data_IF_188289394756
#
_entry.id   IF_188289394756
#
_cell.length_a   1.000
_cell.length_b   1.000
_cell.length_c   1.000
_cell.angle_alpha   90.00
_cell.angle_beta   90.00
_cell.angle_gamma   90.00
#
_symmetry.space_group_name_H-M   'P 1'
#
loop_
_entity.id
_entity.type
_entity.pdbx_description
1 polymer ?
#
# COMPACT_ATOMS: atom_id res chain seq x y z
N UNK A 1 9.78 6.71 -33.15
CA UNK A 1 10.15 7.84 -32.07
C UNK A 1 8.95 8.09 -31.54
N UNK A 2 7.77 7.17 -31.56
CA UNK A 2 6.70 7.29 -31.18
C UNK A 2 6.01 6.92 -30.18
N UNK A 3 6.90 5.60 -29.27
CA UNK A 3 6.42 4.53 -28.41
C UNK A 3 6.27 5.23 -27.14
N UNK A 4 7.73 6.15 -26.64
CA UNK A 4 7.77 6.76 -25.08
C UNK A 4 7.01 7.21 -24.98
N UNK A 5 6.29 8.15 -25.85
CA UNK A 5 5.08 8.71 -25.56
C UNK A 5 3.82 8.35 -25.13
N UNK A 6 3.46 7.68 -25.90
CA UNK A 6 2.50 6.39 -25.64
C UNK A 6 2.57 5.97 -23.90
N UNK A 7 3.24 5.22 -23.68
CA UNK A 7 3.44 4.36 -22.52
C UNK A 7 3.55 5.41 -21.40
N UNK A 8 4.55 6.38 -21.07
CA UNK A 8 4.50 8.06 -20.99
C UNK A 8 3.15 8.20 -20.07
N UNK A 9 1.84 8.60 -21.10
CA UNK A 9 0.70 9.14 -21.45
C UNK A 9 -0.29 7.96 -20.50
N UNK A 10 -0.41 6.52 -20.31
CA UNK A 10 -0.79 5.37 -20.04
C UNK A 10 -0.29 5.74 -18.42
N UNK A 11 0.85 5.65 -17.96
CA UNK A 11 1.38 5.54 -17.09
C UNK A 11 0.78 6.94 -16.12
N UNK A 12 0.91 8.14 -16.60
CA UNK A 12 0.27 9.32 -16.09
C UNK A 12 -1.44 9.54 -15.61
N UNK A 13 -2.42 8.56 -16.98
CA UNK A 13 -3.28 8.20 -16.44
C UNK A 13 -3.86 7.31 -15.70
N UNK A 14 -3.49 6.02 -15.37
CA UNK A 14 -3.12 4.85 -14.36
C UNK A 14 -2.76 5.38 -13.16
N UNK A 15 -2.03 6.95 -12.85
CA UNK A 15 -1.62 7.36 -11.59
C UNK A 15 -2.52 8.01 -10.70
N UNK A 16 -3.25 9.26 -12.09
CA UNK A 16 -4.43 9.83 -12.00
C UNK A 16 -6.08 9.03 -11.51
N UNK A 17 -5.90 7.86 -12.25
CA UNK A 17 -7.36 7.23 -11.72
C UNK A 17 -7.12 6.73 -10.10
N UNK A 18 -5.67 6.22 -10.33
CA UNK A 18 -5.64 5.85 -8.74
C UNK A 18 -5.35 6.84 -7.35
N UNK A 19 -5.42 7.59 -8.07
CA UNK A 19 -5.18 9.43 -7.02
C UNK A 19 -6.92 9.68 -7.14
N UNK A 20 -7.30 9.36 -7.84
CA UNK A 20 -8.98 9.48 -7.83
C UNK A 20 -9.47 9.05 -6.67
N UNK A 21 -9.44 7.37 -7.03
CA UNK A 21 -9.78 6.39 -6.08
C UNK A 21 -9.33 6.82 -4.40
N UNK A 22 -8.14 7.51 -4.33
CA UNK A 22 -7.69 7.24 -3.20
C UNK A 22 -8.12 8.77 -2.57
N UNK A 23 -8.68 9.78 -3.42
CA UNK A 23 -9.55 10.62 -2.86
C UNK A 23 -10.82 10.67 -2.66
N UNK A 24 -11.41 9.47 -3.22
CA UNK A 24 -12.95 9.74 -2.84
C UNK A 24 -12.84 8.45 -1.60
N UNK A 25 -12.59 7.60 -1.24
CA UNK A 25 -11.90 7.05 -0.44
C UNK A 25 -11.47 7.93 1.12
N UNK A 26 -10.91 8.68 0.58
CA UNK A 26 -10.63 9.64 1.60
C UNK A 26 -11.84 10.86 1.66
N UNK A 27 -12.09 11.38 0.97
CA UNK A 27 -13.56 12.56 1.27
C UNK A 27 -14.64 11.32 1.76
N UNK A 28 -14.58 9.98 1.37
CA UNK A 28 -16.12 9.21 2.34
C UNK A 28 -15.39 9.21 3.91
N UNK A 29 -13.97 8.98 4.04
CA UNK A 29 -13.82 8.56 5.53
C UNK A 29 -13.87 10.21 5.96
N UNK A 30 -13.59 11.43 5.69
CA UNK A 30 -13.71 12.79 6.35
C UNK A 30 -15.22 13.37 6.24
N UNK A 31 -16.08 12.92 5.56
CA UNK A 31 -17.73 12.91 6.11
C UNK A 31 -17.76 11.45 7.20
N UNK A 32 -17.57 10.59 6.93
CA UNK A 32 -17.92 9.86 8.44
C UNK A 32 -17.68 11.16 9.20
N UNK A 33 -16.40 11.53 9.25
CA UNK A 33 -15.54 12.28 10.85
C UNK A 33 -16.49 13.32 10.77
N UNK A 34 -17.29 14.02 10.13
CA UNK A 34 -17.90 14.80 9.65
C UNK A 34 -19.19 15.29 10.64
N UNK A 35 -19.70 13.61 10.14
CA UNK A 35 -21.47 13.17 10.83
C UNK A 35 -20.90 13.36 12.41
N UNK A 36 -20.01 12.51 12.57
CA UNK A 36 -19.21 11.88 14.20
C UNK A 36 -18.97 13.24 14.82
N UNK A 37 -18.27 14.67 14.61
CA UNK A 37 -17.95 15.87 14.91
C UNK A 37 -19.06 16.29 15.40
N UNK A 38 -20.05 16.81 14.51
CA UNK A 38 -21.45 17.84 14.15
C UNK A 38 -22.77 17.42 15.69
N UNK A 39 -22.38 16.02 16.47
CA UNK A 39 -23.28 16.07 17.14
C UNK A 39 -24.86 15.68 16.49
N UNK A 40 -24.79 16.16 15.00
CA UNK A 40 -26.26 16.26 15.13
C UNK A 40 -27.05 14.91 14.46
N UNK A 41 -27.31 14.01 15.10
CA UNK A 41 -27.53 12.91 15.01
C UNK A 41 -29.14 12.90 15.10
N UNK A 42 -30.17 13.96 15.47
CA UNK A 42 -31.29 14.07 15.38
C UNK A 42 -32.12 14.67 14.05
N UNK A 43 -30.82 15.17 13.25
CA UNK A 43 -31.50 15.38 11.97
C UNK A 43 -31.47 14.51 10.91
N UNK A 44 -30.51 13.70 10.75
CA UNK A 44 -29.91 12.20 9.81
C UNK A 44 -31.88 11.33 9.48
N UNK A 45 -32.62 12.33 8.79
CA UNK A 45 -33.70 12.10 8.25
C UNK A 45 -34.06 10.58 8.76
N UNK A 46 -35.55 10.07 8.90
CA UNK A 46 -36.33 8.51 8.94
C UNK A 46 -35.88 8.27 7.40
N UNK A 47 -36.03 9.05 6.87
CA UNK A 47 -36.28 8.64 5.12
C UNK A 47 -34.12 8.43 4.28
N UNK A 48 -33.61 8.42 5.42
CA UNK A 48 -32.36 7.88 4.12
C UNK A 48 -32.29 6.11 4.13
N UNK A 49 -31.92 5.76 2.99
CA UNK A 49 -32.29 4.61 2.22
C UNK A 49 -31.16 3.74 2.80
N UNK A 50 -31.39 2.62 3.45
CA UNK A 50 -30.45 1.94 4.06
C UNK A 50 -29.09 1.96 2.68
N UNK A 51 -29.58 2.22 1.33
CA UNK A 51 -28.77 1.85 0.32
C UNK A 51 -28.92 3.32 -0.83
N UNK A 52 -28.27 4.02 -0.37
CA UNK A 52 -27.66 5.47 -1.91
C UNK A 52 -26.99 4.69 -2.57
N UNK A 53 -27.65 4.16 -3.75
CA UNK A 53 -26.67 4.10 -4.52
C UNK A 53 -25.91 5.16 -4.98
N UNK A 54 -24.60 5.40 -5.01
CA UNK A 54 -24.04 6.71 -5.01
C UNK A 54 -24.08 6.32 -6.59
N UNK A 55 -24.59 7.36 -7.40
CA UNK A 55 -23.83 7.44 -9.00
C UNK A 55 -22.85 7.55 -9.43
N UNK A 56 -21.98 6.81 -10.26
CA UNK A 56 -20.80 6.66 -10.35
C UNK A 56 -19.47 7.73 -10.44
N UNK A 57 -18.79 7.99 -9.78
CA UNK A 57 -17.77 9.45 -10.11
C UNK A 57 -17.65 9.76 -11.48
N UNK A 58 -17.82 10.98 -12.25
CA UNK A 58 -18.31 11.42 -13.24
C UNK A 58 -16.78 11.44 -13.71
N UNK A 59 -15.50 11.80 -12.52
CA UNK A 59 -14.32 12.12 -13.05
C UNK A 59 -13.43 11.03 -13.54
N UNK A 60 -13.88 9.80 -12.39
CA UNK A 60 -13.58 8.65 -12.50
C UNK A 60 -13.91 8.06 -13.63
N UNK A 61 -14.95 8.13 -14.08
CA UNK A 61 -15.51 7.36 -15.15
C UNK A 61 -14.96 8.19 -16.78
N UNK A 62 -14.85 9.51 -16.28
CA UNK A 62 -13.94 10.00 -17.71
C UNK A 62 -12.61 9.25 -18.00
N UNK A 63 -11.76 9.38 -16.88
CA UNK A 63 -10.94 8.69 -16.56
C UNK A 63 -10.79 7.72 -17.15
N UNK A 64 -11.53 6.39 -16.69
CA UNK A 64 -11.43 5.11 -17.49
C UNK A 64 -11.71 5.04 -18.63
N UNK A 65 -12.65 5.76 -19.28
CA UNK A 65 -13.07 5.69 -21.05
C UNK A 65 -11.46 6.51 -21.37
N UNK A 66 -10.68 7.23 -20.78
CA UNK A 66 -9.39 7.62 -21.66
C UNK A 66 -8.21 6.64 -21.65
N UNK A 67 -8.80 6.12 -20.26
CA UNK A 67 -7.67 4.78 -20.51
C UNK A 67 -7.60 3.44 -21.50
N UNK A 68 -9.35 3.27 -21.62
CA UNK A 68 -9.75 2.53 -22.56
C UNK A 68 -9.32 2.66 -24.11
N UNK A 69 -9.11 3.88 -24.20
CA UNK A 69 -9.16 4.59 -25.65
C UNK A 69 -7.71 5.17 -25.93
N UNK A 70 -6.83 4.96 -24.85
CA UNK A 70 -5.58 4.78 -25.03
C UNK A 70 -4.25 3.36 -25.27
N UNK A 71 -4.96 2.51 -24.20
CA UNK A 71 -4.37 1.50 -24.38
C UNK A 71 -4.66 0.38 -25.53
N UNK A 72 -3.73 -0.10 -25.83
CA UNK A 72 -3.69 -1.07 -26.72
C UNK A 72 -3.77 -2.64 -26.42
N UNK A 73 -4.25 -3.71 -27.51
CA UNK A 73 -4.63 -5.13 -26.84
C UNK A 73 -3.40 -5.52 -25.77
N UNK A 74 -3.31 -5.23 -24.38
CA UNK A 74 -2.09 -6.46 -23.62
C UNK A 74 -2.74 -7.96 -23.64
N UNK A 75 -1.61 -8.70 -24.11
CA UNK A 75 -1.61 -9.80 -22.94
C UNK A 75 -2.26 -9.80 -21.88
N UNK A 76 -4.44 -10.07 -21.78
CA UNK A 76 -4.33 -9.48 -20.49
C UNK A 76 -4.42 -11.23 -19.71
N UNK A 77 -3.62 -11.52 -18.70
CA UNK A 77 -3.90 -12.48 -18.11
C UNK A 77 -5.20 -13.31 -17.31
N UNK A 78 -5.30 -14.54 -17.46
CA UNK A 78 -6.41 -15.23 -17.65
C UNK A 78 -7.42 -15.09 -16.07
N UNK A 79 -6.55 -15.20 -14.79
CA UNK A 79 -6.76 -14.72 -14.28
C UNK A 79 -7.79 -13.33 -14.08
N UNK A 80 -7.08 -12.26 -14.53
CA UNK A 80 -8.08 -11.21 -14.37
C UNK A 80 -9.20 -11.17 -15.56
N UNK A 81 -8.77 -11.49 -16.24
CA UNK A 81 -10.24 -11.96 -17.30
C UNK A 81 -11.56 -12.76 -16.38
N UNK A 82 -11.04 -14.04 -15.53
CA UNK A 82 -12.12 -14.75 -14.33
C UNK A 82 -12.24 -13.45 -13.97
N UNK A 83 -12.13 -13.26 -12.93
CA UNK A 83 -12.07 -12.22 -11.94
C UNK A 83 -13.11 -11.10 -12.67
N UNK A 84 -12.67 -10.60 -13.63
CA UNK A 84 -13.70 -9.56 -14.59
C UNK A 84 -15.00 -10.16 -14.73
N UNK A 85 -14.86 -10.97 -15.44
CA UNK A 85 -16.08 -12.32 -15.56
C UNK A 85 -17.50 -12.51 -14.42
N UNK A 86 -16.51 -12.75 -13.58
CA UNK A 86 -17.22 -13.44 -12.15
C UNK A 86 -18.14 -12.04 -12.14
N UNK A 87 -17.99 -10.91 -12.16
CA UNK A 87 -18.82 -9.84 -11.93
C UNK A 87 -18.72 -9.23 -10.60
N UNK A 88 -17.75 -9.99 -9.55
CA UNK A 88 -18.02 -9.55 -8.24
C UNK A 88 -16.58 -8.89 -8.40
N UNK A 89 -16.20 -7.86 -9.15
CA UNK A 89 -15.07 -6.98 -8.62
C UNK A 89 -15.66 -5.46 -8.14
N UNK A 90 -14.72 -4.74 -7.71
CA UNK A 90 -14.44 -3.69 -7.26
C UNK A 90 -12.87 -2.71 -7.64
N UNK A 91 -12.82 -1.59 -8.09
CA UNK A 91 -11.56 -1.07 -8.35
C UNK A 91 -11.33 -0.41 -7.04
N UNK A 92 -12.01 -0.49 -5.66
CA UNK A 92 -11.62 0.03 -4.42
C UNK A 92 -13.06 0.24 -3.79
N UNK A 93 -12.87 0.48 -2.38
CA UNK A 93 -14.02 0.71 -1.49
C UNK A 93 -13.80 2.15 -0.85
N UNK A 94 -15.35 2.83 -0.87
CA UNK A 94 -15.44 3.77 0.22
C UNK A 94 -16.10 3.59 1.09
N UNK A 95 -16.08 4.66 2.10
CA UNK A 95 -16.95 4.71 3.32
C UNK A 95 -18.07 5.11 3.47
N UNK A 96 -19.04 4.20 3.66
CA UNK A 96 -20.51 4.73 4.49
C UNK A 96 -21.26 4.83 5.41
N UNK A 97 -22.09 5.83 5.95
CA UNK A 97 -22.53 6.07 7.08
C UNK A 97 -23.61 5.69 7.22
N UNK A 98 -23.68 4.86 8.04
CA UNK A 98 -25.44 4.03 8.07
C UNK A 98 -25.98 4.78 9.18
N UNK A 99 -27.26 4.42 9.28
CA UNK A 99 -27.87 5.03 10.38
C UNK A 99 -27.59 4.79 11.65
N UNK A 100 -27.46 6.32 12.44
CA UNK A 100 -26.51 5.70 13.77
C UNK A 100 -28.04 5.27 14.38
N UNK A 101 -27.59 4.30 15.65
CA UNK A 101 -28.35 3.80 16.29
C UNK A 101 -28.23 4.15 18.14
N UNK A 102 -29.19 4.20 18.54
CA UNK A 102 -29.01 4.22 20.21
C UNK A 102 -28.81 3.16 20.80
N UNK A 103 -27.71 3.58 21.29
CA UNK A 103 -27.24 2.31 22.56
C UNK A 103 -27.39 2.92 24.13
N UNK A 104 -27.14 1.81 25.06
CA UNK A 104 -27.71 3.12 26.63
C UNK A 104 -27.26 3.84 26.50
N UNK A 105 -25.79 4.09 26.81
CA UNK A 105 -25.15 5.22 26.96
C UNK A 105 -24.53 7.02 25.74
N UNK A 106 -25.56 6.52 24.95
CA UNK A 106 -25.52 7.74 23.49
C UNK A 106 -25.60 7.02 22.80
N UNK A 107 -25.08 7.30 20.96
CA UNK A 107 -25.37 6.05 19.49
C UNK A 107 -23.74 6.01 19.11
N UNK A 108 -24.13 4.79 18.74
CA UNK A 108 -23.36 4.00 17.71
C UNK A 108 -23.77 4.17 16.18
N UNK A 109 -22.28 4.76 15.67
CA UNK A 109 -22.26 4.87 13.68
C UNK A 109 -22.43 4.31 13.38
N UNK A 110 -22.83 3.11 12.62
CA UNK A 110 -22.34 1.92 11.83
C UNK A 110 -21.57 2.88 10.47
N UNK A 111 -20.19 2.04 10.05
CA UNK A 111 -19.81 2.58 8.95
C UNK A 111 -19.46 1.26 7.93
N UNK A 112 -19.73 1.60 6.81
CA UNK A 112 -19.72 0.02 6.35
C UNK A 112 -18.47 0.18 4.81
N UNK A 113 -17.93 -0.62 4.39
CA UNK A 113 -16.95 0.08 3.14
C UNK A 113 -18.18 -0.46 1.74
N UNK A 114 -18.06 0.29 1.15
CA UNK A 114 -19.18 0.01 -0.01
C UNK A 114 -18.11 0.13 -1.26
N UNK A 115 -18.58 -1.22 -2.15
CA UNK A 115 -16.93 -1.12 -3.46
C UNK A 115 -17.48 -0.42 -4.53
N UNK A 116 -16.47 0.39 -5.04
CA UNK A 116 -16.36 1.13 -6.14
C UNK A 116 -16.84 0.55 -7.37
N UNK A 117 -18.11 0.44 -7.50
CA UNK A 117 -18.13 -0.51 -8.79
C UNK A 117 -18.44 0.83 -10.38
N UNK A 118 -17.48 1.35 -10.48
CA UNK A 118 -17.70 2.22 -12.04
C UNK A 118 -17.44 1.25 -12.56
N UNK A 119 -18.37 1.16 -14.21
CA UNK A 119 -18.22 0.62 -15.45
C UNK A 119 -17.18 0.86 -16.17
N UNK A 120 -16.51 -0.27 -16.23
CA UNK A 120 -15.11 0.11 -16.89
C UNK A 120 -14.73 -1.65 -17.80
N UNK A 121 -14.36 -1.84 -18.67
CA UNK A 121 -13.97 -2.69 -19.52
C UNK A 121 -12.94 -3.79 -19.12
N UNK A 122 -12.82 -4.92 -19.34
CA UNK A 122 -11.67 -5.44 -18.85
C UNK A 122 -10.65 -5.31 -19.49
N UNK A 123 -10.34 -4.46 -20.50
CA UNK A 123 -9.21 -3.51 -20.49
C UNK A 123 -8.61 -2.65 -19.47
N UNK A 124 -9.31 -1.87 -19.18
CA UNK A 124 -8.92 -0.62 -18.14
C UNK A 124 -9.05 -1.49 -16.94
N UNK A 125 -10.09 -2.10 -16.65
CA UNK A 125 -9.80 -3.00 -15.66
C UNK A 125 -8.48 -3.93 -15.29
N UNK A 126 -7.93 -4.27 -16.07
CA UNK A 126 -6.64 -5.14 -16.36
C UNK A 126 -5.73 -3.78 -16.43
N UNK A 127 -5.69 -2.77 -16.68
CA UNK A 127 -4.50 -1.84 -16.03
C UNK A 127 -4.64 -1.11 -14.78
N UNK A 128 -5.49 -0.96 -14.01
CA UNK A 128 -5.97 -0.95 -12.84
C UNK A 128 -5.63 -1.80 -11.69
N UNK A 129 -6.13 -3.01 -12.29
CA UNK A 129 -5.77 -4.03 -11.07
C UNK A 129 -4.47 -4.63 -11.38
N UNK A 130 -3.85 -4.50 -12.42
CA UNK A 130 -2.35 -4.62 -12.16
C UNK A 130 -1.87 -4.12 -11.18
N UNK A 131 -2.21 -4.77 -10.32
CA UNK A 131 -1.70 -4.40 -8.80
C UNK A 131 -0.25 -3.33 -8.70
N UNK A 132 0.05 -2.64 -7.49
CA UNK A 132 1.74 -2.69 -7.18
C UNK A 132 2.31 -3.89 -7.32
N UNK A 133 2.75 -3.88 -8.30
CA UNK A 133 4.03 -5.13 -8.29
C UNK A 133 5.13 -5.15 -7.41
N UNK A 134 4.59 -4.02 -6.35
CA UNK A 134 5.50 -4.30 -5.08
C UNK A 134 5.48 -5.60 -4.65
N UNK A 135 4.09 -6.39 -4.56
CA UNK A 135 3.79 -7.17 -3.72
C UNK A 135 4.26 -7.08 -2.32
N UNK A 136 3.97 -5.93 -1.94
CA UNK A 136 4.51 -5.49 -0.52
C UNK A 136 3.00 -5.46 0.21
N UNK A 137 2.88 -5.58 1.49
CA UNK A 137 1.64 -5.14 2.33
C UNK A 137 2.41 -4.67 3.57
N UNK A 138 2.02 -3.39 4.11
CA UNK A 138 2.79 -2.24 4.59
C UNK A 138 2.58 -2.88 6.47
N UNK A 139 3.25 -2.70 7.43
CA UNK A 139 2.69 -2.86 8.86
C UNK A 139 3.40 -2.10 9.39
N UNK A 140 2.83 -1.45 10.30
CA UNK A 140 3.17 -0.18 11.40
C UNK A 140 2.90 -0.56 12.94
N UNK A 141 2.38 -2.00 13.43
CA UNK A 141 2.86 -2.44 14.79
C UNK A 141 4.21 -2.42 15.53
N UNK A 142 4.97 -3.12 14.87
CA UNK A 142 5.90 -2.62 15.16
C UNK A 142 7.40 -2.04 14.71
N UNK A 143 7.13 -0.81 14.46
CA UNK A 143 7.35 0.10 13.42
C UNK A 143 7.20 -0.34 11.86
N UNK A 144 7.54 0.64 11.15
CA UNK A 144 6.61 0.51 9.79
C UNK A 144 8.22 -0.77 8.97
N UNK A 145 7.43 -1.57 8.22
CA UNK A 145 8.01 -2.42 7.57
C UNK A 145 7.29 -3.08 6.99
N UNK A 146 7.69 -3.93 5.84
CA UNK A 146 6.70 -4.38 4.82
C UNK A 146 7.02 -5.85 4.65
N UNK A 147 5.78 -6.51 4.39
CA UNK A 147 5.77 -8.26 4.57
C UNK A 147 5.60 -8.23 2.70
N UNK A 148 6.19 -9.06 2.37
CA UNK A 148 6.66 -9.59 0.89
C UNK A 148 5.26 -10.74 0.84
N UNK A 149 4.36 -10.14 0.00
CA UNK A 149 3.40 -11.15 -0.62
C UNK A 149 3.13 -11.87 -2.11
N UNK A 150 2.70 -12.97 -2.21
CA UNK A 150 2.62 -13.73 -3.86
C UNK A 150 1.59 -12.72 -4.53
N UNK A 151 1.62 -13.37 -5.72
CA UNK A 151 -0.11 -13.05 -6.26
C UNK A 151 -1.10 -13.00 -5.57
N UNK A 152 -1.40 -14.24 -5.38
CA UNK A 152 -2.57 -14.60 -4.64
C UNK A 152 -2.46 -13.62 -3.14
N UNK A 153 -1.65 -12.59 -2.97
CA UNK A 153 -1.57 -11.99 -1.96
C UNK A 153 -1.45 -12.62 -0.63
N UNK A 154 -0.95 -13.88 -0.50
CA UNK A 154 -0.61 -14.61 0.60
C UNK A 154 0.83 -14.19 1.59
N UNK A 155 0.86 -13.70 2.30
CA UNK A 155 2.37 -13.20 3.24
C UNK A 155 2.91 -14.31 3.04
N UNK A 156 4.31 -13.83 2.96
CA UNK A 156 5.39 -14.74 2.71
C UNK A 156 6.76 -14.69 3.99
N UNK A 157 6.92 -15.34 4.08
CA UNK A 157 7.98 -15.27 5.68
C UNK A 157 9.33 -13.95 5.23
N UNK A 158 9.04 -13.33 4.20
CA UNK A 158 10.13 -12.30 3.99
C UNK A 158 9.68 -10.89 3.93
N UNK A 159 10.07 -10.56 5.10
CA UNK A 159 10.03 -8.46 5.46
C UNK A 159 11.17 -7.71 5.34
N UNK A 160 10.53 -6.84 4.72
CA UNK A 160 11.50 -5.81 4.10
C UNK A 160 11.66 -4.61 4.91
N UNK A 161 12.71 -4.39 4.70
CA UNK A 161 13.26 -3.10 6.12
C UNK A 161 14.00 -2.12 5.90
N UNK A 162 14.15 -0.96 6.11
CA UNK A 162 14.74 -0.07 5.95
C UNK A 162 16.19 -0.28 7.18
N UNK A 163 17.06 0.46 6.53
CA UNK A 163 18.60 0.40 7.66
C UNK A 163 18.51 1.75 8.37
N UNK A 164 17.66 1.81 9.53
CA UNK A 164 17.58 3.12 10.49
C UNK A 164 18.72 3.67 10.90
N UNK A 165 19.70 2.80 10.79
CA UNK A 165 20.97 3.23 11.51
C UNK A 165 22.17 4.02 10.74
N UNK A 166 21.38 3.75 8.99
CA UNK A 166 22.30 4.16 8.04
C UNK A 166 22.60 5.79 8.17
N UNK A 167 23.70 6.54 8.06
CA UNK A 167 23.90 7.68 8.06
C UNK A 167 24.89 7.91 6.33
N UNK A 168 24.18 9.15 5.96
CA UNK A 168 24.55 9.95 4.52
C UNK A 168 25.89 9.55 4.30
N UNK A 169 26.84 8.94 4.12
CA UNK A 169 28.32 9.42 4.09
C UNK A 169 28.72 10.79 3.20
N UNK A 170 28.22 11.14 2.88
CA UNK A 170 28.17 12.23 1.58
C UNK A 170 27.88 13.36 2.39
N UNK A 171 28.47 14.76 2.42
CA UNK A 171 27.71 16.03 2.79
C UNK A 171 26.65 16.41 2.15
N UNK A 172 25.64 16.88 2.95
CA UNK A 172 24.24 17.67 2.53
C UNK A 172 24.04 18.17 0.89
N UNK A 173 25.22 18.38 0.00
CA UNK A 173 25.37 18.68 -1.46
C UNK A 173 25.47 18.07 -2.34
N UNK A 174 25.86 16.46 -1.93
CA UNK A 174 26.20 15.36 -2.38
C UNK A 174 24.72 14.65 -3.31
N UNK A 175 24.53 14.06 -4.54
CA UNK A 175 23.90 13.16 -5.23
C UNK A 175 23.04 12.74 -4.05
N UNK A 176 21.45 12.83 -4.30
CA UNK A 176 20.40 11.81 -3.36
C UNK A 176 21.01 10.57 -3.36
N UNK A 177 21.90 10.07 -2.16
CA UNK A 177 22.51 8.76 -1.70
C UNK A 177 20.80 7.88 -1.71
N UNK A 178 21.18 6.81 -1.98
CA UNK A 178 20.04 5.85 -1.97
C UNK A 178 19.97 5.15 -0.59
N UNK A 179 19.65 5.30 0.83
CA UNK A 179 19.20 4.79 1.68
C UNK A 179 18.89 3.10 1.57
N UNK A 180 20.13 2.13 1.80
CA UNK A 180 19.53 0.63 1.59
C UNK A 180 18.48 0.53 2.09
N UNK A 181 17.79 -0.38 1.69
CA UNK A 181 16.74 -1.21 1.92
C UNK A 181 17.09 -2.87 2.10
N UNK A 182 16.49 -3.32 2.84
CA UNK A 182 16.81 -4.93 3.48
C UNK A 182 15.83 -5.76 3.35
N UNK A 183 16.09 -7.26 3.23
CA UNK A 183 15.21 -8.28 3.65
C UNK A 183 15.56 -9.29 4.97
N UNK A 184 14.58 -9.92 5.23
CA UNK A 184 15.01 -10.58 6.32
C UNK A 184 13.44 -11.83 6.52
N UNK A 185 13.70 -12.58 7.38
CA UNK A 185 13.17 -13.76 7.70
C UNK A 185 12.05 -13.31 8.28
N UNK A 186 10.90 -13.12 8.91
CA UNK A 186 9.90 -12.84 9.93
C UNK A 186 9.89 -14.14 10.73
N UNK A 187 9.31 -14.01 11.62
CA UNK A 187 9.68 -15.23 12.89
C UNK A 187 9.40 -16.58 12.82
N UNK A 188 10.01 -17.17 13.06
CA UNK A 188 9.74 -18.76 12.90
C UNK A 188 8.00 -18.82 12.86
N UNK A 189 7.51 -19.60 11.78
CA UNK A 189 6.06 -20.48 12.02
C UNK A 189 5.12 -19.24 11.68
N UNK A 190 4.99 -17.76 12.14
CA UNK A 190 4.36 -16.83 11.57
C UNK A 190 3.77 -17.07 10.48
N UNK A 191 4.44 -17.62 9.49
CA UNK A 191 3.88 -17.36 7.94
C UNK A 191 4.39 -18.91 7.65
N UNK A 192 3.75 -19.30 6.89
CA UNK A 192 3.66 -20.72 5.85
C UNK A 192 4.51 -20.98 4.73
N UNK A 193 5.16 -19.81 3.60
CA UNK A 193 5.28 -20.08 2.12
C UNK A 193 6.17 -18.86 2.62
N UNK A 194 7.50 -19.69 2.12
CA UNK A 194 9.07 -19.19 2.17
C UNK A 194 9.29 -18.10 0.16
N UNK A 195 9.47 -16.89 0.82
CA UNK A 195 9.59 -16.30 -0.31
C UNK A 195 11.20 -16.53 -0.55
N UNK A 196 11.89 -15.97 -2.35
CA UNK A 196 12.89 -16.76 -2.67
C UNK A 196 13.60 -15.29 -3.02
N UNK A 197 14.27 -14.60 -2.08
CA UNK A 197 14.72 -13.17 -2.12
C UNK A 197 16.06 -12.82 -3.11
N UNK A 198 17.19 -14.25 -3.29
CA UNK A 198 17.93 -14.45 -3.76
C UNK A 198 18.02 -14.85 -5.23
N UNK A 199 16.37 -15.08 -5.81
CA UNK A 199 16.04 -15.35 -6.90
C UNK A 199 15.56 -13.74 -7.61
N UNK A 200 15.49 -12.45 -6.69
CA UNK A 200 14.46 -11.22 -7.57
C UNK A 200 16.01 -10.87 -8.31
N UNK A 201 15.97 -10.83 -9.42
CA UNK A 201 16.68 -9.74 -10.15
C UNK A 201 17.06 -8.39 -9.83
N UNK A 202 17.58 -7.35 -10.47
CA UNK A 202 18.06 -5.73 -9.85
C UNK A 202 16.67 -5.52 -10.42
N UNK A 203 15.88 -5.15 -11.55
CA UNK A 203 14.81 -4.65 -12.00
C UNK A 203 13.59 -4.83 -10.76
N UNK A 204 13.42 -6.34 -10.50
CA UNK A 204 12.29 -6.57 -9.00
C UNK A 204 12.74 -6.07 -7.26
N UNK A 205 14.23 -5.84 -7.50
CA UNK A 205 14.76 -5.48 -6.51
C UNK A 205 14.51 -3.67 -6.24
N UNK A 206 15.14 -2.71 -7.20
CA UNK A 206 14.79 -1.63 -7.53
C UNK A 206 13.35 -1.44 -7.32
N UNK A 207 11.88 -2.14 -8.10
CA UNK A 207 11.06 -1.87 -8.04
C UNK A 207 10.24 -2.02 -6.42
N UNK A 208 10.50 -3.09 -5.03
CA UNK A 208 10.57 -2.99 -4.46
C UNK A 208 10.79 -1.80 -3.52
N UNK A 209 12.59 -1.55 -3.76
CA UNK A 209 12.57 -0.18 -3.24
C UNK A 209 12.20 0.97 -3.31
N UNK A 210 11.37 1.19 -4.64
CA UNK A 210 10.87 2.46 -5.14
C UNK A 210 9.33 2.59 -4.49
N UNK A 211 8.67 1.05 -4.30
CA UNK A 211 7.80 1.00 -3.54
C UNK A 211 7.17 1.32 -2.44
N UNK A 212 8.36 1.15 -1.15
CA UNK A 212 8.94 1.87 -0.20
C UNK A 212 9.33 3.18 0.23
N UNK A 213 10.13 3.75 -0.88
CA UNK A 213 10.83 4.73 -0.78
C UNK A 213 9.59 6.42 -0.68
N UNK A 214 8.48 6.24 -0.78
CA UNK A 214 7.69 7.50 -0.41
C UNK A 214 6.94 7.50 0.62
N UNK A 215 7.66 6.45 1.50
CA UNK A 215 7.39 6.44 2.84
C UNK A 215 8.56 7.22 3.77
N UNK A 216 9.68 7.08 3.30
CA UNK A 216 10.60 8.00 4.03
C UNK A 216 10.34 9.67 3.55
N UNK A 217 9.75 9.90 2.92
CA UNK A 217 9.34 11.21 2.82
C UNK A 217 7.91 11.66 3.76
N UNK A 218 7.51 10.80 4.27
CA UNK A 218 6.09 10.82 5.21
C UNK A 218 6.40 10.83 6.26
N UNK A 219 7.01 9.69 6.25
CA UNK A 219 8.03 9.07 8.34
C UNK A 219 8.72 9.34 8.73
N UNK A 220 9.09 9.61 9.71
CA UNK A 220 10.57 9.56 10.52
C UNK A 220 11.48 8.96 10.33
N UNK A 221 13.01 8.51 10.25
CA UNK A 221 13.11 7.12 9.88
C UNK A 221 13.25 6.54 11.43
N UNK A 222 13.34 7.15 12.59
CA UNK A 222 12.61 6.32 13.99
C UNK A 222 11.52 5.76 14.11
N UNK A 223 10.56 6.06 13.03
CA UNK A 223 9.53 5.10 12.74
C UNK A 223 9.18 4.13 12.32
N UNK A 224 10.64 3.80 11.44
CA UNK A 224 10.29 2.22 11.10
C UNK A 224 10.99 1.53 11.77
N UNK A 225 11.11 0.01 11.42
CA UNK A 225 11.59 -1.15 11.89
C UNK A 225 13.24 -0.78 11.39
N UNK A 226 13.96 -1.54 12.55
CA UNK A 226 15.24 -1.63 12.41
C UNK A 226 15.74 -2.86 11.12
N UNK A 227 16.02 -3.13 10.37
CA UNK A 227 16.42 -4.60 10.01
C UNK A 227 17.42 -5.14 11.07
N UNK A 228 17.13 -6.88 10.97
CA UNK A 228 18.21 -7.35 11.76
C UNK A 228 19.44 -7.30 11.63
N UNK A 229 20.22 -8.13 12.09
CA UNK A 229 21.83 -7.89 11.79
C UNK A 229 22.11 -9.44 10.86
N UNK A 230 21.34 -10.20 10.66
CA UNK A 230 21.12 -11.28 9.76
C UNK A 230 20.31 -10.89 8.33
N UNK A 231 19.97 -9.31 8.07
CA UNK A 231 19.26 -8.74 7.26
C UNK A 231 20.26 -8.95 5.59
N UNK A 232 19.29 -9.11 4.61
CA UNK A 232 20.43 -9.42 3.34
C UNK A 232 19.99 -8.32 2.21
N UNK A 233 21.04 -6.95 1.67
CA UNK A 233 20.56 -6.30 1.22
C UNK A 233 19.32 -6.64 -0.07
N UNK A 234 18.40 -5.84 0.05
CA UNK A 234 17.37 -5.73 -1.17
C UNK A 234 17.75 -5.11 -2.31
N UNK A 235 17.87 -3.39 -1.91
CA UNK A 235 18.65 -2.58 -3.01
C UNK A 235 19.52 -1.35 -2.05
N UNK A 236 20.60 -0.97 -2.91
CA UNK A 236 21.35 -1.11 -3.61
C UNK A 236 22.01 -3.07 -3.14
N UNK A 237 22.24 -4.05 -4.07
CA UNK A 237 22.69 -4.86 -3.58
C UNK A 237 24.12 -5.22 -3.08
N UNK A 238 25.24 -4.39 -3.34
CA UNK A 238 26.14 -4.01 -2.94
C UNK A 238 26.34 -3.45 -1.31
N UNK A 239 24.62 -2.57 -0.55
CA UNK A 239 24.28 -2.66 0.64
C UNK A 239 25.06 -3.32 1.58
N UNK A 240 25.88 -2.65 2.44
CA UNK A 240 25.84 -3.21 3.96
C UNK A 240 25.43 -2.47 4.75
N UNK A 241 24.11 -3.78 5.66
CA UNK A 241 24.01 -3.22 7.28
C UNK A 241 24.66 -2.38 7.94
N UNK A 242 24.40 -1.09 8.44
CA UNK A 242 24.93 -0.67 9.67
C UNK A 242 24.80 -1.21 10.88
N UNK A 243 26.22 -1.87 11.34
CA UNK A 243 26.45 -2.49 12.38
C UNK A 243 25.49 -1.81 14.05
N UNK A 244 25.04 -2.97 14.38
CA UNK A 244 24.28 -1.92 16.07
C UNK A 244 25.79 -1.53 16.75
N UNK A 245 25.91 -0.68 17.22
CA UNK A 245 26.80 -0.11 18.28
C UNK A 245 26.89 -1.89 19.52
N UNK A 246 27.23 -1.99 20.09
CA UNK A 246 27.47 -3.44 20.88
C UNK A 246 27.09 -2.22 22.31
N UNK A 247 25.75 -2.93 22.85
CA UNK A 247 25.23 -2.22 24.11
C UNK A 247 26.38 -2.38 25.03
N UNK A 248 26.72 -0.93 25.82
CA UNK A 248 27.31 -1.00 27.00
C UNK A 248 26.81 -1.77 27.96
N UNK A 249 26.82 -3.04 28.12
CA UNK A 249 26.41 -3.21 29.22
C UNK A 249 27.75 -3.86 30.35
N UNK A 250 27.19 -3.08 31.28
CA UNK A 250 28.33 -2.59 32.34
C UNK A 250 28.52 -4.19 32.64
N UNK A 251 29.86 -4.56 33.63
CA UNK A 251 30.21 -5.85 33.42
C UNK A 251 29.62 -6.37 34.81
N UNK A 252 28.67 -7.87 34.42
CA UNK A 252 28.31 -8.74 35.22
C UNK A 252 29.18 -8.51 36.57
N UNK A 253 28.76 -8.22 37.39
CA UNK A 253 29.64 -8.79 38.95
C UNK A 253 29.24 -10.32 38.84
N UNK A 254 31.02 -11.19 38.90
CA UNK A 254 30.55 -12.39 39.22
C UNK A 254 30.42 -12.48 40.78
N UNK A 255 29.32 -13.50 41.02
CA UNK A 255 29.18 -13.74 42.03
C UNK A 255 29.72 -14.99 42.45
N UNK A 256 30.93 -14.59 43.55
CA UNK A 256 31.80 -15.15 44.15
C UNK A 256 30.95 -16.13 44.63
N UNK A 257 31.50 -17.74 44.21
CA UNK A 257 31.10 -18.85 45.20
C UNK A 257 31.59 -18.76 46.91
#
# INVERSE_FOLDING_TARGET
MTSDQGADQLDRLVAEIRSRIRQLRRSSLERVWRVIESGEWASIDNDMPSDIERPPDRTLSRLLDQLDGLATDPSIDDEIAERYHAGDWALDAEYQVMRPRKILRGYAVPVRLMPIRTPVTLRAFAFITVDDDSFLDRHLFQGIHYHYCLADKRHTTTMVCWDTRWVSPLAKNAPKEVRPLFHELHAEGAKSVRARPERWNDEKRQSIRNACAPDLGTYAISDFRCASNDAEPVWPRTARLTPRMPSTSAPKKRKSR
#
